data_IF_874526095235
#
_entry.id   IF_874526095235
#
_cell.length_a   1.000
_cell.length_b   1.000
_cell.length_c   1.000
_cell.angle_alpha   90.00
_cell.angle_beta   90.00
_cell.angle_gamma   90.00
#
_symmetry.space_group_name_H-M   'P 1'
#
loop_
_entity.id
_entity.type
_entity.pdbx_description
1 polymer ?
#
# COMPACT_ATOMS: atom_id res chain seq x y z
N UNK A 1 14.64 -6.28 27.18
CA UNK A 1 14.70 -5.74 26.06
C UNK A 1 14.17 -4.17 26.00
N UNK A 2 15.66 -3.38 25.36
CA UNK A 2 15.29 -1.82 26.14
C UNK A 2 15.79 -1.35 24.19
N UNK A 3 14.97 -0.52 23.96
CA UNK A 3 14.17 -0.04 22.85
C UNK A 3 15.21 1.54 22.48
N UNK A 4 16.69 1.02 21.51
CA UNK A 4 16.97 2.32 21.00
C UNK A 4 16.83 3.17 20.15
N UNK A 5 15.71 2.71 19.62
CA UNK A 5 14.85 4.09 18.66
C UNK A 5 13.41 3.47 18.44
N UNK A 6 12.81 4.01 18.39
CA UNK A 6 11.31 3.82 18.44
C UNK A 6 11.07 4.10 16.70
N UNK A 7 11.65 4.93 16.22
CA UNK A 7 11.55 5.04 14.54
C UNK A 7 12.42 5.55 14.20
N UNK A 8 12.78 3.87 13.68
CA UNK A 8 14.12 3.72 13.05
C UNK A 8 14.04 4.01 11.02
N UNK A 9 12.59 3.84 11.30
CA UNK A 9 12.99 3.49 9.05
C UNK A 9 10.92 3.90 9.09
N UNK A 10 10.32 4.17 8.08
CA UNK A 10 9.25 4.31 7.39
C UNK A 10 9.15 3.40 6.22
N UNK A 11 8.33 2.48 6.34
CA UNK A 11 8.07 1.19 5.67
C UNK A 11 7.00 1.48 4.84
N UNK A 12 6.85 1.00 3.25
CA UNK A 12 6.06 1.49 2.14
C UNK A 12 5.38 -0.31 2.60
N UNK A 13 3.59 -0.06 2.39
CA UNK A 13 2.74 -1.11 2.32
C UNK A 13 3.64 -2.04 1.33
N UNK A 14 4.13 -1.76 0.54
CA UNK A 14 4.57 -3.26 -0.82
C UNK A 14 5.75 -2.84 0.36
N UNK A 15 6.95 -2.55 0.66
CA UNK A 15 8.21 -3.65 1.52
C UNK A 15 7.89 -4.45 2.34
N UNK A 16 6.86 -4.30 3.62
CA UNK A 16 6.01 -4.89 4.38
C UNK A 16 5.06 -6.13 3.73
N UNK A 17 4.50 -5.79 2.60
CA UNK A 17 3.93 -7.08 2.15
C UNK A 17 4.82 -8.12 1.43
N UNK A 18 6.33 -7.73 0.73
CA UNK A 18 7.23 -8.79 -0.08
C UNK A 18 8.01 -9.36 1.65
N UNK A 19 8.32 -9.00 2.12
CA UNK A 19 9.01 -9.13 3.44
C UNK A 19 8.02 -10.27 4.09
N UNK A 20 6.50 -9.88 4.01
CA UNK A 20 5.67 -11.18 4.46
C UNK A 20 5.63 -12.55 3.73
N UNK A 21 5.52 -12.06 2.40
CA UNK A 21 5.68 -13.11 2.00
C UNK A 21 6.74 -13.82 1.59
N UNK A 22 7.81 -13.67 1.29
CA UNK A 22 9.36 -14.14 1.65
C UNK A 22 9.21 -14.87 3.13
N UNK A 23 8.74 -14.75 3.79
CA UNK A 23 8.77 -15.05 5.34
C UNK A 23 7.96 -16.55 5.23
N UNK A 24 6.81 -16.21 5.20
CA UNK A 24 5.81 -17.57 4.58
C UNK A 24 6.25 -18.23 3.76
N UNK A 25 6.74 -18.30 2.32
CA UNK A 25 7.74 -19.11 1.82
C UNK A 25 8.50 -20.01 2.53
N UNK A 26 9.86 -19.14 3.63
CA UNK A 26 10.91 -19.79 4.16
C UNK A 26 10.07 -20.61 4.89
N UNK A 27 9.10 -20.32 6.13
CA UNK A 27 8.51 -21.37 6.89
C UNK A 27 7.87 -22.20 6.15
N UNK A 28 7.19 -22.57 5.06
CA UNK A 28 6.78 -23.25 4.25
C UNK A 28 7.66 -24.37 4.09
N UNK A 29 9.09 -24.11 3.45
CA UNK A 29 10.40 -24.46 3.16
C UNK A 29 10.86 -25.26 4.31
N UNK A 30 10.49 -24.68 5.65
CA UNK A 30 11.61 -25.36 6.66
C UNK A 30 10.87 -26.23 7.30
N UNK A 31 9.71 -27.68 6.63
CA UNK A 31 9.13 -28.49 7.45
C UNK A 31 10.16 -29.18 8.51
N UNK A 32 10.08 -28.58 9.59
CA UNK A 32 9.38 -29.72 10.97
C UNK A 32 10.04 -29.51 12.07
N UNK A 33 10.08 -27.90 12.82
CA UNK A 33 11.07 -28.51 14.23
C UNK A 33 10.51 -27.02 14.62
N UNK A 34 9.17 -26.13 13.90
CA UNK A 34 9.09 -24.85 14.25
C UNK A 34 7.61 -24.48 15.04
N UNK A 35 6.70 -25.63 14.67
CA UNK A 35 5.53 -25.49 14.71
C UNK A 35 4.22 -25.22 15.40
N UNK A 36 5.14 -25.08 16.58
CA UNK A 36 4.39 -25.51 18.08
C UNK A 36 4.34 -23.64 18.77
N UNK A 37 5.34 -22.96 18.37
CA UNK A 37 5.57 -22.20 18.93
C UNK A 37 5.22 -20.33 18.65
N UNK A 38 4.53 -20.60 17.63
CA UNK A 38 4.03 -18.71 16.75
C UNK A 38 3.01 -18.86 16.06
N UNK A 39 1.73 -19.12 16.57
CA UNK A 39 0.09 -19.03 15.94
C UNK A 39 -0.43 -17.47 16.18
N UNK A 40 0.07 -16.79 17.64
CA UNK A 40 -0.34 -15.38 17.07
C UNK A 40 0.80 -14.66 15.83
N UNK A 41 2.01 -14.92 15.66
CA UNK A 41 2.82 -14.64 14.61
C UNK A 41 2.08 -14.91 13.44
N UNK A 42 1.41 -16.29 13.09
CA UNK A 42 0.83 -16.99 11.88
C UNK A 42 -0.50 -15.91 11.71
N UNK A 43 -1.56 -15.75 13.14
CA UNK A 43 -2.65 -15.11 12.92
C UNK A 43 -2.36 -13.65 12.10
N UNK A 44 -1.47 -12.88 12.61
CA UNK A 44 -1.25 -11.70 12.25
C UNK A 44 -0.30 -11.61 11.01
N UNK A 45 0.18 -12.36 10.79
CA UNK A 45 0.59 -12.00 9.33
C UNK A 45 -0.42 -12.74 8.36
N UNK A 46 -1.12 -13.26 8.48
CA UNK A 46 -2.31 -13.65 7.93
C UNK A 46 -3.17 -12.33 7.69
N UNK A 47 -3.49 -12.21 8.57
CA UNK A 47 -4.76 -10.78 8.47
C UNK A 47 -3.84 -9.44 8.08
N UNK A 48 -2.37 -9.55 8.01
CA UNK A 48 -1.98 -8.29 7.74
C UNK A 48 -1.67 -8.20 6.08
N UNK A 49 -1.32 -9.91 5.68
CA UNK A 49 -1.24 -10.14 4.07
C UNK A 49 -2.45 -9.89 3.20
N UNK A 50 -3.95 -10.57 4.39
CA UNK A 50 -4.78 -10.61 3.29
C UNK A 50 -5.28 -8.73 3.59
N UNK A 51 -5.04 -8.09 4.46
CA UNK A 51 -5.27 -6.17 4.49
C UNK A 51 -4.45 -5.92 2.75
N UNK A 52 -3.32 -6.66 3.27
CA UNK A 52 -2.42 -5.23 2.08
C UNK A 52 -2.50 -6.12 0.41
N UNK A 53 -3.04 -7.20 0.32
CA UNK A 53 -3.59 -7.42 -1.01
C UNK A 53 -5.16 -6.96 -1.40
N UNK A 54 -6.03 -6.45 -0.35
CA UNK A 54 -6.68 -5.34 -0.69
C UNK A 54 -6.33 -4.46 -1.50
N UNK A 55 -5.11 -3.97 -1.02
CA UNK A 55 -4.32 -2.77 -1.28
C UNK A 55 -3.79 -2.60 -2.67
N UNK A 56 -3.74 -1.61 -3.42
CA UNK A 56 -2.74 -1.50 -4.73
C UNK A 56 -1.36 -1.60 -4.30
N UNK A 57 -1.20 -1.88 -3.39
CA UNK A 57 0.62 -2.54 -3.43
C UNK A 57 0.88 -3.84 -3.72
N UNK A 58 0.03 -4.98 -4.42
CA UNK A 58 0.19 -6.23 -4.59
C UNK A 58 0.81 -6.30 -6.18
N UNK A 59 0.26 -5.10 -7.05
CA UNK A 59 0.50 -5.10 -8.50
C UNK A 59 2.03 -3.85 -8.85
N UNK A 60 2.46 -3.36 -7.26
CA UNK A 60 3.74 -2.64 -7.62
C UNK A 60 4.82 -3.36 -7.62
N UNK A 61 5.84 -2.74 -8.46
CA UNK A 61 7.15 -2.79 -8.59
C UNK A 61 8.03 -2.10 -8.04
N UNK A 62 9.50 -2.54 -7.52
CA UNK A 62 10.41 -1.63 -7.17
C UNK A 62 10.81 -0.72 -8.16
N UNK A 63 10.97 -0.81 -9.39
CA UNK A 63 11.28 0.10 -10.44
C UNK A 63 9.80 1.36 -10.51
N UNK A 64 8.57 0.93 -10.83
CA UNK A 64 7.84 1.87 -10.00
C UNK A 64 7.49 2.89 -9.00
N UNK A 65 8.13 2.23 -8.04
CA UNK A 65 8.26 3.37 -6.55
C UNK A 65 10.09 3.65 -6.92
N UNK A 66 10.54 3.28 -7.46
CA UNK A 66 11.59 4.26 -7.67
C UNK A 66 11.62 5.41 -8.62
N UNK A 67 11.04 5.39 -10.00
CA UNK A 67 10.40 6.10 -10.91
C UNK A 67 9.04 7.67 -10.33
N UNK A 68 8.61 7.03 -9.36
CA UNK A 68 7.63 7.79 -8.79
C UNK A 68 8.22 8.89 -7.62
N UNK A 69 9.41 8.47 -6.74
CA UNK A 69 10.38 8.96 -6.25
C UNK A 69 11.06 9.84 -6.98
N UNK A 70 11.34 9.69 -8.20
CA UNK A 70 11.52 11.16 -9.09
C UNK A 70 11.19 11.54 -9.47
N UNK A 71 9.72 11.11 -9.83
CA UNK A 71 8.96 12.03 -10.20
C UNK A 71 8.45 12.97 -9.20
N UNK A 72 8.34 12.56 -8.12
CA UNK A 72 7.95 13.24 -6.97
C UNK A 72 8.70 14.43 -6.23
N UNK A 73 10.27 14.14 -6.63
CA UNK A 73 11.29 15.09 -6.03
C UNK A 73 10.80 16.50 -6.54
N UNK A 74 10.56 16.82 -7.58
CA UNK A 74 10.32 18.23 -7.56
C UNK A 74 9.14 18.97 -6.98
N UNK A 75 8.21 18.08 -6.49
CA UNK A 75 6.92 18.97 -5.48
C UNK A 75 7.50 18.90 -4.15
N UNK A 76 8.88 19.15 -3.56
CA UNK A 76 9.16 19.15 -2.43
C UNK A 76 8.58 18.61 -1.30
N UNK A 77 7.78 17.42 -1.23
CA UNK A 77 7.10 16.67 -0.43
C UNK A 77 7.73 15.97 0.64
N UNK A 78 7.07 15.78 1.89
CA UNK A 78 7.76 15.50 3.46
C UNK A 78 8.12 13.86 2.88
N UNK A 79 8.57 13.05 3.78
CA UNK A 79 8.81 11.58 3.53
C UNK A 79 7.64 10.70 4.02
N UNK A 80 6.63 11.00 4.72
CA UNK A 80 5.50 10.77 5.02
C UNK A 80 4.36 11.07 4.19
N UNK A 81 3.94 12.15 3.52
CA UNK A 81 3.18 12.26 2.47
C UNK A 81 4.00 11.56 1.61
N UNK A 82 4.84 11.55 0.78
CA UNK A 82 5.49 10.56 -0.35
C UNK A 82 4.77 9.41 -0.10
N UNK A 83 5.21 8.53 1.07
CA UNK A 83 4.68 7.79 1.98
C UNK A 83 3.03 7.07 1.66
N UNK A 84 2.37 7.96 1.90
CA UNK A 84 1.03 7.92 2.08
C UNK A 84 0.41 8.38 1.03
N UNK A 85 1.05 8.94 -0.33
CA UNK A 85 0.51 9.14 -1.50
C UNK A 85 0.90 7.36 -2.42
N UNK A 86 1.60 7.24 -2.03
CA UNK A 86 2.49 5.67 -2.39
C UNK A 86 1.51 4.51 -2.02
N UNK A 87 1.05 4.45 -0.97
CA UNK A 87 0.11 3.49 -0.40
C UNK A 87 -1.17 3.82 -0.74
N UNK A 88 -2.01 4.87 -0.90
CA UNK A 88 -3.16 5.45 -0.70
C UNK A 88 -3.53 5.52 -2.02
N UNK A 89 -2.79 5.86 -3.32
CA UNK A 89 -2.66 6.09 -4.40
C UNK A 89 -4.44 7.09 -4.46
N UNK A 90 -4.01 8.34 -3.67
CA UNK A 90 -4.84 9.28 -4.28
C UNK A 90 -5.44 9.51 -5.78
N UNK A 91 -6.84 9.33 -6.22
CA UNK A 91 -7.29 9.36 -7.64
C UNK A 91 -8.24 10.72 -7.67
N UNK A 92 -8.67 11.47 -6.57
CA UNK A 92 -9.33 12.48 -6.80
C UNK A 92 -8.32 13.54 -5.95
N UNK A 93 -8.41 15.55 -6.84
CA UNK A 93 -7.78 16.25 -6.47
C UNK A 93 -7.92 16.50 -4.55
N UNK A 94 -9.08 15.89 -4.28
CA UNK A 94 -9.74 16.37 -2.92
C UNK A 94 -8.85 15.03 -1.85
N UNK A 95 -8.54 14.45 -2.21
CA UNK A 95 -7.53 13.56 -1.48
C UNK A 95 -6.30 13.66 -1.31
N UNK A 96 -5.70 14.68 -2.73
CA UNK A 96 -4.41 14.41 -2.17
C UNK A 96 -4.36 15.95 -1.47
N UNK A 97 -5.26 16.25 -1.02
CA UNK A 97 -5.15 17.94 -0.56
C UNK A 97 -5.60 17.44 0.85
N UNK A 98 -5.95 16.30 1.18
CA UNK A 98 -6.11 15.82 2.76
C UNK A 98 -5.02 15.17 2.96
N UNK A 99 -3.93 14.61 2.06
CA UNK A 99 -3.00 14.12 2.99
C UNK A 99 -1.66 15.00 2.60
N UNK A 100 -1.76 15.97 1.60
CA UNK A 100 -0.81 17.18 1.93
C UNK A 100 -1.16 18.38 2.52
N UNK A 101 -0.68 18.54 3.46
CA UNK A 101 -1.00 19.90 4.87
C UNK A 101 -0.25 21.26 3.71
N UNK A 102 -1.15 21.93 4.03
CA UNK A 102 -1.00 23.50 2.94
C UNK A 102 -0.48 22.99 1.48
N UNK A 103 -1.10 22.28 0.89
CA UNK A 103 -1.04 22.06 -0.64
C UNK A 103 -1.59 23.66 -1.26
N UNK A 104 -1.97 24.32 -1.38
CA UNK A 104 -2.31 25.54 -1.39
C UNK A 104 -1.23 26.63 -1.71
N UNK A 105 -0.22 26.22 -0.45
CA UNK A 105 0.91 27.19 -0.26
C UNK A 105 2.54 26.55 -1.31
N UNK A 106 2.60 25.22 -0.87
CA UNK A 106 3.12 24.66 -1.75
C UNK A 106 3.02 23.66 -3.01
N UNK A 107 2.16 23.19 -4.09
CA UNK A 107 1.44 23.34 -5.03
C UNK A 107 0.68 24.10 -5.38
N UNK A 108 1.46 25.37 -5.94
CA UNK A 108 1.08 26.68 -6.36
C UNK A 108 0.35 26.88 -7.46
N UNK A 109 0.03 25.70 -8.17
CA UNK A 109 -1.03 25.84 -9.82
C UNK A 109 -1.14 24.57 -9.70
N UNK A 110 -2.37 24.53 -10.00
CA UNK A 110 -3.80 23.25 -10.29
C UNK A 110 -2.99 22.42 -11.39
N UNK A 111 -1.99 22.74 -12.20
CA UNK A 111 -1.30 22.19 -13.09
C UNK A 111 -0.31 21.10 -12.47
N UNK A 112 0.23 21.30 -11.25
CA UNK A 112 1.25 20.30 -10.51
C UNK A 112 0.58 19.40 -9.70
N UNK A 113 -1.19 19.84 -9.23
CA UNK A 113 -1.84 18.61 -8.69
C UNK A 113 -2.27 17.79 -9.63
N UNK A 114 -2.49 18.16 -11.04
CA UNK A 114 -3.20 17.17 -11.84
C UNK A 114 -1.97 16.30 -12.29
N UNK A 115 -0.52 17.24 -12.33
CA UNK A 115 0.75 16.02 -12.81
C UNK A 115 0.63 14.74 -11.66
N UNK A 116 0.82 15.55 -10.13
CA UNK A 116 0.53 14.59 -9.32
C UNK A 116 -0.32 13.45 -8.94
N UNK A 117 -1.95 13.69 -9.92
CA UNK A 117 -2.40 12.42 -9.72
C UNK A 117 -2.34 11.86 -11.14
N UNK A 118 -1.40 12.09 -12.13
CA UNK A 118 -0.98 11.52 -13.04
C UNK A 118 0.19 10.52 -12.99
N UNK A 119 0.90 10.50 -12.09
CA UNK A 119 1.72 10.47 -11.12
C UNK A 119 1.55 9.30 -10.85
N UNK A 120 0.75 9.40 -10.04
CA UNK A 120 -0.23 8.79 -9.05
C UNK A 120 -0.76 7.71 -9.84
N UNK A 121 -1.58 7.76 -10.99
CA UNK A 121 -2.19 6.96 -12.12
C UNK A 121 -1.61 6.26 -12.49
N UNK A 122 0.29 6.38 -12.54
CA UNK A 122 0.82 5.39 -13.26
C UNK A 122 1.06 4.16 -12.47
N UNK A 123 1.07 4.55 -11.27
CA UNK A 123 0.74 3.11 -10.57
C UNK A 123 0.15 2.33 -10.75
N UNK A 124 0.34 0.86 -11.04
CA UNK A 124 -0.62 0.15 -11.49
C UNK A 124 -1.94 -0.64 -10.69
N UNK A 125 -3.12 -0.02 -11.01
CA UNK A 125 -4.55 -0.17 -10.57
C UNK A 125 -4.39 -1.90 -10.16
N UNK A 126 -5.42 -2.32 -8.63
CA UNK A 126 -5.65 -3.25 -8.54
C UNK A 126 -7.28 -4.03 -9.60
N UNK A 127 -6.30 -4.81 -9.97
CA UNK A 127 -7.36 -5.98 -10.47
C UNK A 127 -8.44 -6.00 -10.29
N UNK A 128 -9.62 -4.91 -9.85
CA UNK A 128 -10.75 -5.52 -9.32
C UNK A 128 -11.41 -6.65 -10.05
N UNK A 129 -10.96 -7.59 -9.64
CA UNK A 129 -12.20 -9.12 -9.82
C UNK A 129 -13.65 -8.81 -8.80
N UNK A 130 -14.38 -7.89 -10.27
CA UNK A 130 -16.09 -7.42 -9.50
C UNK A 130 -16.59 -8.15 -8.78
N UNK A 131 -16.31 -8.10 -7.83
CA UNK A 131 -17.81 -8.84 -6.84
C UNK A 131 -19.04 -8.54 -7.16
N UNK A 132 -19.44 -8.37 -8.62
CA UNK A 132 -21.03 -8.26 -9.13
C UNK A 132 -21.42 -9.62 -8.97
N UNK A 133 -21.52 -11.05 -8.57
CA UNK A 133 -22.00 -11.99 -7.95
C UNK A 133 -22.86 -12.50 -6.64
N UNK A 134 -23.29 -11.35 -5.81
CA UNK A 134 -23.78 -11.68 -4.83
C UNK A 134 -25.75 -11.46 -4.94
N UNK A 135 -25.94 -10.58 -5.83
CA UNK A 135 -27.73 -10.51 -6.01
C UNK A 135 -28.52 -10.98 -6.88
N UNK A 136 -28.30 -12.22 -6.98
CA UNK A 136 -29.28 -12.82 -7.62
C UNK A 136 -29.58 -14.46 -7.12
N UNK A 137 -29.38 -14.58 -5.86
CA UNK A 137 -30.56 -15.71 -5.29
C UNK A 137 -32.03 -15.18 -4.64
N UNK A 138 -32.35 -14.25 -4.65
CA UNK A 138 -33.24 -14.10 -3.88
C UNK A 138 -35.02 -13.67 -4.98
N UNK A 139 -35.33 -15.30 -5.26
CA UNK A 139 -36.81 -14.88 -6.09
C UNK A 139 -36.69 -16.81 -6.33
N UNK A 140 -36.96 -17.69 -5.72
CA UNK A 140 -38.17 -18.16 -4.93
C UNK A 140 -39.41 -17.91 -5.04
N UNK A 141 -39.98 -18.90 -5.95
CA UNK A 141 -40.90 -19.35 -5.47
C UNK A 141 -42.32 -18.45 -5.72
N UNK A 142 -42.93 -18.76 -7.02
CA UNK A 142 -44.75 -18.76 -6.94
C UNK A 142 -44.76 -18.81 -8.74
#
# INVERSE_FOLDING_TARGET
>A
MEVLNERAAMLSNYEVFTLLQEKVQEESNKKQSRKQSQENLATISYEVMKYLEKTPCRLQNEDVIRQFLLDVAPFNLTKGEKLQLLNLRPSTPVEIQLIIEESEERLRTDEELEKLIEIVAKIPEDIQEDDTNEEKMEQGDS
#
